data_IF_988351578099
#
_entry.id   IF_988351578099
#
_cell.length_a   1.000
_cell.length_b   1.000
_cell.length_c   1.000
_cell.angle_alpha   90.00
_cell.angle_beta   90.00
_cell.angle_gamma   90.00
#
_symmetry.space_group_name_H-M   'P 1'
#
loop_
_entity.id
_entity.type
_entity.pdbx_description
1 polymer ?
#
# COMPACT_ATOMS: atom_id res chain seq x y z
N UNK A 1 -22.69 -67.47 -34.29
CA UNK A 1 -22.21 -67.52 -35.70
C UNK A 1 -21.72 -66.18 -35.71
N UNK A 2 -20.80 -65.89 -36.52
CA UNK A 2 -20.51 -64.36 -36.82
C UNK A 2 -19.64 -63.15 -35.92
N UNK A 3 -18.69 -62.80 -35.84
CA UNK A 3 -17.73 -61.86 -35.62
C UNK A 3 -18.13 -60.55 -36.16
N UNK A 4 -17.69 -59.49 -35.56
CA UNK A 4 -17.66 -58.35 -35.69
C UNK A 4 -16.52 -57.63 -35.21
N UNK A 5 -15.18 -57.84 -36.22
CA UNK A 5 -14.73 -56.52 -36.05
C UNK A 5 -14.91 -54.98 -35.94
N UNK A 6 -14.73 -54.84 -34.47
CA UNK A 6 -14.88 -53.21 -34.57
C UNK A 6 -13.68 -52.38 -34.97
N UNK A 7 -14.03 -51.62 -36.81
CA UNK A 7 -13.16 -51.36 -37.55
C UNK A 7 -13.46 -49.92 -36.77
N UNK A 8 -12.64 -49.27 -35.76
CA UNK A 8 -12.88 -47.64 -35.39
C UNK A 8 -12.17 -46.57 -36.43
N UNK A 9 -13.52 -45.88 -37.06
CA UNK A 9 -13.06 -44.58 -37.86
C UNK A 9 -12.29 -44.15 -37.79
N UNK A 10 -11.31 -43.63 -38.66
CA UNK A 10 -10.34 -42.07 -38.81
C UNK A 10 -10.74 -40.97 -38.13
N UNK A 11 -11.91 -41.05 -38.15
CA UNK A 11 -12.61 -39.87 -37.22
C UNK A 11 -12.54 -40.10 -35.73
N UNK A 12 -12.97 -40.90 -34.91
CA UNK A 12 -12.96 -41.46 -33.92
C UNK A 12 -11.72 -40.92 -33.18
N UNK A 13 -10.42 -41.14 -33.60
CA UNK A 13 -8.90 -41.27 -33.03
C UNK A 13 -8.54 -39.87 -33.68
N UNK A 14 -9.14 -38.99 -34.21
CA UNK A 14 -9.16 -37.75 -34.80
C UNK A 14 -9.81 -37.10 -33.19
N UNK A 15 -11.01 -37.05 -32.88
CA UNK A 15 -11.59 -36.33 -31.20
C UNK A 15 -10.87 -37.04 -29.86
N UNK A 16 -10.04 -38.20 -29.89
CA UNK A 16 -9.43 -38.32 -29.14
C UNK A 16 -8.68 -37.67 -28.81
N UNK A 17 -7.59 -36.67 -29.78
CA UNK A 17 -6.33 -36.09 -29.57
C UNK A 17 -6.90 -34.80 -29.57
N UNK A 18 -8.23 -34.05 -29.92
CA UNK A 18 -8.49 -32.80 -29.20
C UNK A 18 -8.87 -32.66 -27.75
N UNK A 19 -8.51 -33.83 -27.18
CA UNK A 19 -9.29 -33.65 -25.51
C UNK A 19 -7.94 -33.58 -24.47
N UNK A 20 -6.52 -33.65 -25.05
CA UNK A 20 -5.19 -33.91 -24.71
C UNK A 20 -4.62 -32.15 -24.89
N UNK A 21 -5.19 -31.50 -25.47
CA UNK A 21 -4.90 -30.17 -25.69
C UNK A 21 -5.03 -29.13 -24.51
N UNK A 22 -5.35 -29.14 -23.95
CA UNK A 22 -5.51 -28.43 -23.04
C UNK A 22 -4.38 -28.02 -22.23
N UNK A 23 -3.28 -27.74 -22.78
CA UNK A 23 -2.25 -27.18 -22.18
C UNK A 23 -3.01 -25.84 -21.01
N UNK A 24 -2.94 -25.93 -20.33
CA UNK A 24 -3.37 -25.00 -19.48
C UNK A 24 -2.46 -23.62 -19.09
N UNK A 25 -2.37 -22.78 -19.92
CA UNK A 25 -1.58 -21.54 -20.23
C UNK A 25 -2.02 -21.02 -18.91
N UNK A 26 -1.98 -21.90 -17.55
CA UNK A 26 -2.14 -20.76 -16.36
C UNK A 26 -0.67 -19.99 -16.44
N UNK A 27 -1.20 -18.56 -17.36
CA UNK A 27 -0.33 -17.48 -17.18
C UNK A 27 -0.59 -17.06 -15.45
N UNK A 28 1.11 -17.53 -15.14
CA UNK A 28 1.33 -16.72 -13.80
C UNK A 28 1.41 -15.28 -13.87
N UNK A 29 -0.03 -14.72 -13.53
CA UNK A 29 -0.68 -13.51 -13.17
C UNK A 29 0.45 -13.25 -12.02
N UNK A 30 1.42 -12.99 -11.61
CA UNK A 30 2.13 -12.46 -10.69
C UNK A 30 1.20 -11.38 -10.43
N UNK A 31 0.67 -11.45 -9.71
CA UNK A 31 0.31 -9.68 -8.81
C UNK A 31 1.04 -8.94 -9.32
N UNK A 32 0.84 -7.84 -10.08
CA UNK A 32 1.64 -6.96 -10.43
C UNK A 32 1.60 -6.18 -9.46
N UNK A 33 2.89 -6.18 -7.97
CA UNK A 33 2.70 -5.51 -6.71
C UNK A 33 2.71 -4.10 -7.13
N UNK A 34 1.79 -3.27 -7.05
CA UNK A 34 1.85 -2.23 -7.52
C UNK A 34 1.82 -1.37 -6.19
N UNK A 35 3.14 -0.55 -6.72
CA UNK A 35 3.61 0.43 -5.87
C UNK A 35 3.61 1.73 -6.08
N UNK A 36 3.26 2.79 -5.03
CA UNK A 36 3.62 3.93 -5.67
C UNK A 36 4.95 4.39 -6.17
N UNK A 37 4.99 5.29 -7.22
CA UNK A 37 6.23 5.65 -8.36
C UNK A 37 6.55 6.65 -7.60
N UNK A 38 5.83 7.49 -7.87
CA UNK A 38 5.47 8.81 -7.31
C UNK A 38 3.98 9.35 -6.05
N UNK A 39 4.72 10.48 -5.11
CA UNK A 39 3.96 10.97 -4.52
C UNK A 39 3.47 12.77 -4.91
N UNK A 40 2.43 12.85 -4.93
CA UNK A 40 1.79 14.38 -5.55
C UNK A 40 1.98 15.16 -4.45
N UNK A 41 2.71 16.18 -3.71
CA UNK A 41 2.94 16.75 -2.82
C UNK A 41 2.39 18.25 -3.38
N UNK A 42 1.07 18.50 -2.73
CA UNK A 42 0.54 19.70 -3.24
C UNK A 42 0.74 21.32 -1.88
N UNK A 43 0.43 22.26 -2.88
CA UNK A 43 1.03 23.04 -1.98
C UNK A 43 0.46 24.21 -2.83
N UNK A 44 -0.31 25.16 -1.79
CA UNK A 44 -0.92 26.27 -2.51
C UNK A 44 -2.29 26.46 -3.95
N UNK A 45 -2.48 24.87 -4.28
CA UNK A 45 -2.90 24.77 -5.11
C UNK A 45 -2.28 23.89 -6.75
N UNK A 46 -0.69 23.63 -6.17
CA UNK A 46 0.15 23.11 -6.86
C UNK A 46 0.74 21.98 -6.74
N UNK A 47 0.46 21.06 -7.54
CA UNK A 47 1.12 19.36 -7.53
C UNK A 47 2.58 19.75 -7.88
N UNK A 48 3.10 18.97 -7.30
CA UNK A 48 4.88 18.63 -6.83
C UNK A 48 5.07 17.14 -7.15
N UNK A 49 5.04 16.60 -8.70
CA UNK A 49 5.58 15.16 -8.57
C UNK A 49 6.82 14.78 -7.67
N UNK A 50 7.35 14.14 -6.57
CA UNK A 50 8.34 13.86 -6.07
C UNK A 50 8.43 12.35 -6.51
N UNK A 51 9.61 11.39 -7.05
CA UNK A 51 9.72 10.00 -6.62
C UNK A 51 9.29 9.58 -5.34
N UNK A 52 9.37 8.42 -5.36
CA UNK A 52 9.54 7.66 -3.99
C UNK A 52 10.88 7.09 -3.78
N UNK A 53 11.61 7.29 -5.24
CA UNK A 53 12.87 6.70 -5.18
C UNK A 53 14.07 8.43 -4.60
N UNK A 54 13.59 9.29 -4.30
CA UNK A 54 13.73 11.03 -3.91
C UNK A 54 13.67 11.25 -2.61
N UNK A 55 12.48 10.01 -1.99
CA UNK A 55 11.92 10.30 -0.67
C UNK A 55 13.05 8.78 -0.02
N UNK A 56 13.35 7.78 -0.75
CA UNK A 56 14.43 7.09 -0.27
C UNK A 56 15.73 7.84 -0.13
N UNK A 57 15.98 8.52 -1.36
CA UNK A 57 17.29 9.17 -0.99
C UNK A 57 17.58 9.74 0.52
N UNK A 58 16.52 10.76 0.65
CA UNK A 58 16.46 11.45 1.78
C UNK A 58 16.80 10.52 3.27
N UNK A 59 15.81 9.72 3.03
CA UNK A 59 15.62 8.85 3.87
C UNK A 59 16.69 8.06 4.37
N UNK A 60 17.31 7.52 3.58
CA UNK A 60 19.11 6.98 3.50
C UNK A 60 20.32 7.74 3.81
N UNK A 61 20.40 8.79 2.90
CA UNK A 61 21.72 9.77 3.27
C UNK A 61 21.21 11.00 4.27
N UNK A 62 20.27 10.94 4.06
CA UNK A 62 19.71 12.57 5.29
C UNK A 62 20.04 13.60 4.18
N UNK A 63 20.00 13.44 2.76
CA UNK A 63 20.43 14.46 1.80
C UNK A 63 18.91 14.31 0.98
N UNK A 64 18.25 15.60 0.82
CA UNK A 64 16.89 15.64 -0.50
C UNK A 64 17.99 15.99 -1.40
N UNK A 65 16.96 15.22 -2.84
CA UNK A 65 17.74 15.68 -4.21
C UNK A 65 16.59 16.80 -4.62
N UNK A 66 17.04 17.44 -5.53
CA UNK A 66 16.74 18.85 -6.11
C UNK A 66 15.23 19.25 -6.20
N UNK A 67 14.48 17.95 -6.44
CA UNK A 67 13.27 18.54 -6.24
C UNK A 67 12.57 18.80 -5.04
N UNK A 68 12.45 17.84 -4.23
CA UNK A 68 12.56 17.55 -2.73
C UNK A 68 12.89 18.70 -2.08
N UNK A 69 14.18 18.96 -2.48
CA UNK A 69 14.39 20.02 -1.21
C UNK A 69 14.11 21.65 -1.50
N UNK A 70 13.83 21.82 -3.61
CA UNK A 70 13.04 22.76 -3.27
C UNK A 70 11.60 23.16 -2.70
N UNK A 71 11.03 21.85 -2.56
CA UNK A 71 9.74 21.66 -2.13
C UNK A 71 9.49 22.37 -0.47
N UNK A 72 10.73 21.06 0.04
CA UNK A 72 10.90 21.41 1.07
C UNK A 72 11.38 22.83 1.86
N UNK A 73 11.79 23.92 1.14
CA UNK A 73 12.28 25.06 1.03
C UNK A 73 11.39 25.93 0.64
N UNK A 74 10.35 25.45 -0.44
CA UNK A 74 8.66 26.67 -0.64
C UNK A 74 7.77 26.61 0.13
N UNK A 75 7.68 25.07 0.98
CA UNK A 75 7.00 24.89 2.49
C UNK A 75 7.64 25.40 3.60
N UNK A 76 8.44 25.90 3.76
CA UNK A 76 9.42 26.56 4.78
C UNK A 76 9.51 25.25 6.08
N UNK A 77 9.83 23.85 5.66
CA UNK A 77 9.71 22.40 6.51
C UNK A 77 11.45 22.25 6.63
N UNK A 78 11.70 21.53 8.13
CA UNK A 78 13.06 21.20 8.30
C UNK A 78 13.07 19.91 7.48
N UNK A 79 13.65 20.12 7.06
CA UNK A 79 14.25 18.76 6.18
C UNK A 79 15.26 17.41 6.58
N UNK A 80 14.99 17.25 8.66
CA UNK A 80 15.53 16.89 9.55
C UNK A 80 14.20 16.10 10.11
N UNK A 81 12.92 17.32 9.74
CA UNK A 81 11.69 16.68 10.19
C UNK A 81 10.92 16.11 9.69
N UNK A 82 11.18 16.51 7.87
CA UNK A 82 10.70 15.19 6.53
C UNK A 82 11.05 14.23 6.94
N UNK A 83 12.59 13.90 6.87
CA UNK A 83 13.46 12.36 6.76
C UNK A 83 12.69 11.79 8.05
N UNK A 84 12.69 12.22 9.13
CA UNK A 84 11.99 11.59 10.94
C UNK A 84 10.89 11.36 10.23
N UNK A 85 9.62 11.99 9.96
CA UNK A 85 8.59 11.80 9.38
C UNK A 85 8.01 10.59 8.68
N UNK A 86 9.33 10.10 7.35
CA UNK A 86 9.36 9.38 6.51
C UNK A 86 9.77 7.98 7.16
N UNK A 87 10.96 7.91 7.85
CA UNK A 87 11.26 6.54 8.54
C UNK A 87 10.79 6.56 9.90
N UNK A 88 10.38 6.88 10.74
CA UNK A 88 10.32 6.57 11.90
C UNK A 88 9.10 5.79 12.15
N UNK A 89 9.20 4.55 12.47
CA UNK A 89 8.95 3.57 13.18
C UNK A 89 7.33 3.76 13.91
N UNK A 90 6.46 2.88 13.80
CA UNK A 90 5.73 2.83 14.56
C UNK A 90 5.29 1.36 15.16
N UNK A 91 5.27 0.63 16.14
CA UNK A 91 5.04 -0.66 16.40
C UNK A 91 3.74 -0.62 16.64
N UNK A 92 3.30 -2.07 15.53
CA UNK A 92 1.90 -2.28 15.63
C UNK A 92 1.86 -4.27 15.65
N UNK A 93 0.83 -4.30 16.06
CA UNK A 93 0.14 -5.93 16.60
C UNK A 93 -0.56 -5.82 15.12
N UNK A 94 -0.07 -6.81 14.03
CA UNK A 94 -0.43 -7.20 12.78
C UNK A 94 -2.14 -7.67 13.17
N UNK A 95 -2.24 -8.53 14.26
CA UNK A 95 -3.79 -9.14 14.08
C UNK A 95 -4.63 -8.55 14.55
N UNK A 96 -4.29 -7.42 15.46
CA UNK A 96 -5.15 -5.96 16.15
C UNK A 96 -4.79 -4.85 14.97
N UNK A 97 -3.98 -4.70 14.31
CA UNK A 97 -4.13 -3.36 13.09
C UNK A 97 -5.34 -3.97 12.37
N UNK A 98 -5.48 -5.15 11.98
CA UNK A 98 -6.40 -5.65 11.01
C UNK A 98 -8.26 -5.64 11.36
N UNK A 99 -8.05 -5.92 12.54
CA UNK A 99 -9.77 -5.83 13.33
C UNK A 99 -9.73 -4.44 13.68
N UNK A 100 -8.88 -3.40 13.86
CA UNK A 100 -9.41 -2.12 14.16
C UNK A 100 -9.87 -1.15 12.72
N UNK A 101 -8.42 -1.44 12.26
CA UNK A 101 -8.34 -0.99 10.40
C UNK A 101 -10.15 -1.16 10.00
N UNK A 102 -10.74 -2.23 9.92
CA UNK A 102 -12.12 -2.95 9.67
C UNK A 102 -13.49 -2.82 10.47
N UNK A 103 -13.13 -2.02 11.87
CA UNK A 103 -14.06 -1.55 12.34
C UNK A 103 -14.47 0.18 12.61
N UNK A 104 -15.77 0.69 12.83
CA UNK A 104 -16.07 1.99 12.71
C UNK A 104 -14.73 3.29 13.33
N UNK A 105 -14.77 2.52 14.07
CA UNK A 105 -13.45 3.77 14.54
C UNK A 105 -12.17 3.42 13.70
N UNK A 106 -11.87 2.92 13.80
CA UNK A 106 -10.70 2.71 11.92
C UNK A 106 -11.15 2.91 10.71
N UNK A 107 -12.43 2.76 10.10
CA UNK A 107 -12.90 3.38 9.33
C UNK A 107 -12.96 5.40 9.33
N UNK A 108 -13.28 5.68 10.17
CA UNK A 108 -13.53 7.20 10.89
C UNK A 108 -12.09 7.46 10.90
N UNK A 109 -10.79 6.52 11.24
CA UNK A 109 -9.73 7.11 11.20
C UNK A 109 -9.24 7.25 9.71
N UNK A 110 -9.01 6.01 9.33
CA UNK A 110 -8.94 5.85 7.93
C UNK A 110 -9.42 7.20 6.81
N UNK A 111 -10.62 7.35 7.09
CA UNK A 111 -11.13 8.55 6.54
C UNK A 111 -10.57 9.63 6.61
N UNK A 112 -9.99 9.99 8.03
CA UNK A 112 -9.18 11.11 8.55
C UNK A 112 -7.87 11.33 7.84
N UNK A 113 -7.46 10.30 7.64
CA UNK A 113 -6.20 10.07 6.46
C UNK A 113 -6.63 10.10 5.06
N UNK A 114 -7.63 9.35 4.73
CA UNK A 114 -7.47 9.86 3.42
C UNK A 114 -8.50 11.27 3.35
N UNK A 115 -8.38 12.09 4.05
CA UNK A 115 -8.33 13.73 3.94
C UNK A 115 -7.12 14.72 3.57
N UNK A 116 -6.17 13.93 4.01
CA UNK A 116 -4.13 14.38 3.42
C UNK A 116 -3.75 13.25 2.07
N UNK A 117 -3.70 11.92 2.91
CA UNK A 117 -3.22 10.98 1.82
C UNK A 117 -4.98 10.54 1.08
N UNK A 118 -4.41 10.56 -0.39
CA UNK A 118 -5.78 10.07 -0.63
C UNK A 118 -5.14 9.62 -2.74
N UNK A 119 -5.89 8.52 -3.44
CA UNK A 119 -5.66 8.67 -4.79
C UNK A 119 -5.83 9.71 -5.53
N UNK A 120 -5.14 10.13 -6.76
CA UNK A 120 -5.44 11.16 -7.28
C UNK A 120 -6.85 11.12 -8.05
N UNK A 121 -7.77 9.70 -8.23
CA UNK A 121 -9.16 9.69 -8.35
C UNK A 121 -10.15 9.83 -6.94
N UNK A 122 -9.42 10.17 -6.10
CA UNK A 122 -10.46 10.37 -4.75
C UNK A 122 -11.29 9.47 -4.84
N UNK A 123 -10.52 7.93 -5.01
CA UNK A 123 -11.61 7.11 -4.78
C UNK A 123 -11.21 5.75 -4.09
N UNK A 124 -11.69 5.23 -3.26
CA UNK A 124 -11.48 3.67 -2.52
C UNK A 124 -10.18 4.25 -1.78
N UNK A 125 -10.15 5.55 -1.16
CA UNK A 125 -9.06 6.08 -0.34
C UNK A 125 -9.30 5.53 0.60
N UNK A 126 -9.94 4.69 1.86
CA UNK A 126 -10.08 4.05 3.02
C UNK A 126 -9.60 2.35 2.71
N UNK A 127 -9.37 2.06 0.91
CA UNK A 127 -9.56 0.88 1.18
C UNK A 127 -7.78 0.26 1.00
N UNK A 128 -7.46 1.67 0.09
CA UNK A 128 -6.61 1.78 -0.57
C UNK A 128 -5.01 2.31 0.79
N UNK A 129 -6.27 2.89 1.43
CA UNK A 129 -5.01 3.26 2.76
C UNK A 129 -4.86 2.65 3.72
N UNK A 130 -5.63 1.19 3.87
CA UNK A 130 -6.03 -0.08 4.59
C UNK A 130 -4.96 -0.67 4.34
N UNK A 131 -4.86 -0.87 2.72
CA UNK A 131 -4.35 -1.92 2.38
C UNK A 131 -2.22 -1.60 2.64
N UNK A 132 -2.00 -0.43 1.99
CA UNK A 132 -1.27 -0.01 2.33
C UNK A 132 -0.27 -0.23 3.78
N UNK A 133 -0.97 0.33 4.88
CA UNK A 133 -0.46 -0.03 6.12
C UNK A 133 -1.01 -1.07 6.60
N UNK A 134 -1.88 -2.35 6.44
CA UNK A 134 -1.34 -3.61 6.72
C UNK A 134 -0.16 -4.17 6.19
N UNK A 135 -0.14 -4.34 4.55
CA UNK A 135 0.73 -4.37 3.87
C UNK A 135 2.43 -4.09 4.14
N UNK A 136 2.40 -2.79 4.86
CA UNK A 136 3.40 -2.43 5.78
C UNK A 136 3.95 -3.03 6.56
N UNK A 137 2.68 -3.33 7.96
CA UNK A 137 2.92 -4.26 9.16
C UNK A 137 3.04 -5.60 8.73
N UNK A 138 3.13 -6.57 7.90
CA UNK A 138 2.99 -7.55 7.29
C UNK A 138 4.81 -8.47 7.68
N UNK A 139 5.70 -7.57 7.36
CA UNK A 139 6.86 -8.05 7.61
C UNK A 139 7.90 -8.10 9.09
N UNK A 140 7.03 -7.56 9.59
CA UNK A 140 7.99 -7.10 10.94
C UNK A 140 6.57 -7.00 12.44
N UNK A 141 5.51 -6.41 12.11
CA UNK A 141 4.87 -5.75 12.64
C UNK A 141 5.55 -3.78 12.92
N UNK A 142 6.11 -3.72 12.27
CA UNK A 142 6.30 -2.02 11.90
C UNK A 142 6.03 -1.34 10.77
N UNK A 143 5.59 -0.48 10.90
CA UNK A 143 5.08 0.50 9.71
C UNK A 143 5.65 2.15 9.96
N UNK A 144 6.39 2.61 8.62
CA UNK A 144 6.66 4.00 8.62
C UNK A 144 6.65 4.20 7.53
N UNK A 145 5.64 5.85 7.31
CA UNK A 145 5.27 6.24 6.63
C UNK A 145 5.93 6.12 4.90
N UNK A 146 6.71 5.76 4.67
CA UNK A 146 7.70 5.33 3.52
C UNK A 146 7.01 4.54 3.53
N UNK A 147 7.00 3.30 4.16
CA UNK A 147 6.45 2.33 3.78
C UNK A 147 5.36 1.92 2.94
N UNK A 148 4.62 2.96 3.44
CA UNK A 148 2.62 2.96 3.57
C UNK A 148 2.93 3.37 1.77
N UNK A 149 3.88 4.67 1.78
CA UNK A 149 4.09 5.20 0.58
C UNK A 149 3.98 4.03 -0.49
N UNK A 150 5.59 3.14 -0.09
CA UNK A 150 5.76 1.91 -1.58
C UNK A 150 5.04 1.29 -2.00
N UNK A 151 3.82 1.04 -0.73
CA UNK A 151 3.08 -0.32 -0.25
C UNK A 151 1.35 0.33 -1.10
N UNK A 152 1.49 2.03 -1.36
CA UNK A 152 0.37 1.87 -1.86
C UNK A 152 -0.33 1.38 -3.57
N UNK A 153 -1.51 1.17 -3.26
CA UNK A 153 -1.79 0.31 -4.47
C UNK A 153 -2.41 0.93 -5.74
N UNK A 154 -1.56 2.45 -5.56
CA UNK A 154 -1.82 3.12 -7.26
C UNK A 154 -0.26 3.62 -7.26
N UNK A 155 -0.14 3.88 -8.65
CA UNK A 155 1.30 4.21 -9.43
C UNK A 155 1.40 5.84 -8.37
N UNK A 156 0.56 6.33 -8.19
CA UNK A 156 0.75 7.87 -7.31
C UNK A 156 -0.04 8.20 -6.56
N UNK A 157 0.74 8.31 -5.23
CA UNK A 157 -0.32 8.96 -4.08
C UNK A 157 0.29 10.04 -3.75
N UNK A 158 -1.15 10.84 -3.39
CA UNK A 158 -1.44 12.11 -3.40
C UNK A 158 -1.38 12.36 -1.96
N UNK A 159 -0.56 13.38 -1.72
CA UNK A 159 -0.49 14.22 0.04
C UNK A 159 -0.78 15.68 -0.08
N UNK A 160 -2.01 16.10 0.76
CA UNK A 160 -2.58 17.29 0.66
C UNK A 160 -1.37 17.94 1.75
N UNK A 161 -1.14 18.71 1.42
CA UNK A 161 -0.83 19.76 2.38
C UNK A 161 0.96 19.91 2.51
N UNK A 162 1.61 21.17 3.04
CA UNK A 162 3.18 21.34 2.96
C UNK A 162 3.63 20.75 4.19
N UNK A 163 2.98 19.11 4.39
CA UNK A 163 3.38 18.24 5.91
C UNK A 163 3.35 16.88 5.76
N UNK A 164 4.17 16.62 4.86
CA UNK A 164 4.62 14.51 5.02
C UNK A 164 4.64 14.42 6.97
N UNK A 165 4.85 15.54 7.72
CA UNK A 165 4.37 15.04 9.30
C UNK A 165 3.58 14.99 9.53
N UNK A 166 2.81 16.00 8.95
CA UNK A 166 1.34 15.60 9.15
C UNK A 166 0.56 14.32 9.23
N UNK A 167 1.02 13.56 7.74
CA UNK A 167 0.89 12.65 7.39
C UNK A 167 1.01 11.27 8.51
N UNK A 168 2.48 11.61 9.08
CA UNK A 168 2.83 10.75 9.69
C UNK A 168 2.55 10.71 11.36
N UNK A 169 2.10 12.50 11.82
CA UNK A 169 1.20 12.12 13.11
C UNK A 169 -0.07 11.77 13.18
N UNK A 170 -1.12 11.53 11.32
CA UNK A 170 -1.76 10.68 11.61
C UNK A 170 -1.99 9.36 11.92
N UNK A 171 -0.76 8.70 11.37
CA UNK A 171 -0.01 7.11 11.62
C UNK A 171 0.18 6.82 12.97
N UNK A 172 0.65 8.35 13.75
CA UNK A 172 1.21 7.76 15.21
C UNK A 172 -0.30 7.79 15.94
N UNK A 173 -1.23 8.32 15.76
CA UNK A 173 -2.36 7.78 16.06
C UNK A 173 -3.16 6.39 16.17
N UNK A 174 -2.60 5.94 15.23
CA UNK A 174 -3.27 4.33 15.05
C UNK A 174 -2.32 3.67 15.98
N UNK A 175 -1.15 4.04 16.25
CA UNK A 175 -0.20 3.22 17.37
C UNK A 175 -0.68 3.72 19.22
N UNK A 176 -1.57 4.86 19.20
CA UNK A 176 -2.02 5.25 20.19
C UNK A 176 -3.18 4.36 20.25
N UNK A 177 -4.25 4.34 19.79
CA UNK A 177 -5.10 3.33 19.68
C UNK A 177 -5.66 2.40 19.52
N UNK A 178 -3.88 1.44 19.30
CA UNK A 178 -3.51 0.19 19.44
C UNK A 178 -3.18 -0.03 20.50
N UNK A 179 -2.70 1.00 21.18
CA UNK A 179 -1.72 0.80 22.95
C UNK A 179 -3.26 0.64 24.02
N UNK A 180 -4.21 1.71 23.99
CA UNK A 180 -5.52 1.72 24.49
C UNK A 180 -5.92 0.56 24.43
N UNK A 181 -6.68 0.18 23.23
CA UNK A 181 -6.84 -1.00 23.29
C UNK A 181 -6.40 -2.41 23.53
N UNK A 182 -5.17 -2.63 23.43
CA UNK A 182 -4.44 -3.81 24.13
C UNK A 182 -4.76 -3.64 25.68
N UNK A 183 -4.38 -2.00 26.08
CA UNK A 183 -4.07 -1.90 27.75
C UNK A 183 -5.98 -2.61 28.34
N UNK A 184 -6.92 -2.24 27.84
CA UNK A 184 -7.96 -2.47 27.97
C UNK A 184 -8.69 -4.19 27.98
N UNK A 185 -7.80 -4.92 27.13
CA UNK A 185 -7.63 -6.06 27.29
C UNK A 185 -6.98 -6.94 28.41
N UNK A 186 -5.73 -5.91 28.76
CA UNK A 186 -4.86 -7.10 29.96
C UNK A 186 -5.56 -6.49 30.80
N UNK A 187 -6.43 -5.28 31.28
CA UNK A 187 -6.74 -5.00 32.50
C UNK A 187 -7.98 -5.63 33.16
N UNK A 188 -8.51 -6.67 31.95
CA UNK A 188 -9.92 -7.00 32.45
C UNK A 188 -9.49 -8.64 33.34
N UNK A 189 -8.26 -9.03 32.62
CA UNK A 189 -7.85 -10.55 33.46
C UNK A 189 -6.60 -10.82 34.18
#
# INVERSE_FOLDING_TARGET
MRSAFFTLSAKQIATAILLIGCATAVSWNTPQVLAAEQILLKYQGFEVPISVQELKTLAETGEAPPTLQAYISLTNQDPQQVRRALTQEVKVNPLLLDNILNNPVGEALLDRIGRVVHTPARKADRQAIRSAITLSALPDGRVSLLEIIQKYPTADVQVEGDQLVEAYEQLSRIERLLRDVNDLFQGIL
#
